data_IF_470156983797
#
_entry.id   IF_470156983797
#
_cell.length_a   1.000
_cell.length_b   1.000
_cell.length_c   1.000
_cell.angle_alpha   90.00
_cell.angle_beta   90.00
_cell.angle_gamma   90.00
#
_symmetry.space_group_name_H-M   'P 1'
#
loop_
_entity.id
_entity.type
_entity.pdbx_description
1 polymer ?
#
# COMPACT_ATOMS: atom_id res chain seq x y z
N UNK A 1 -14.67 11.91 1.60
CA UNK A 1 -13.27 11.36 0.69
C UNK A 1 -14.12 10.14 0.05
N UNK A 2 -14.03 9.78 -1.02
CA UNK A 2 -14.20 8.20 -1.43
C UNK A 2 -13.61 7.60 -1.79
N UNK A 3 -13.62 6.80 -0.21
CA UNK A 3 -12.92 5.70 0.06
C UNK A 3 -13.01 4.61 -0.89
N UNK A 4 -14.14 4.38 -1.69
CA UNK A 4 -14.17 3.56 -2.65
C UNK A 4 -13.45 3.52 -3.80
N UNK A 5 -13.08 4.92 -4.02
CA UNK A 5 -12.62 4.91 -4.98
C UNK A 5 -11.08 4.48 -5.43
N UNK A 6 -10.45 4.83 -3.65
CA UNK A 6 -9.17 4.32 -3.32
C UNK A 6 -8.93 2.84 -3.75
N UNK A 7 -9.93 1.88 -3.36
CA UNK A 7 -9.92 0.75 -2.99
C UNK A 7 -10.26 -0.09 -4.29
N UNK A 8 -11.19 0.49 -5.26
CA UNK A 8 -10.83 0.18 -6.69
C UNK A 8 -9.74 0.52 -7.22
N UNK A 9 -8.83 1.49 -7.06
CA UNK A 9 -7.79 1.55 -7.92
C UNK A 9 -6.06 0.43 -7.17
N UNK A 10 -6.72 0.52 -6.14
CA UNK A 10 -5.84 -0.47 -5.19
C UNK A 10 -6.09 -1.74 -5.73
N UNK A 11 -7.26 -2.20 -5.72
CA UNK A 11 -7.46 -3.54 -6.27
C UNK A 11 -7.45 -3.60 -7.75
N UNK A 12 -7.36 -2.69 -8.58
CA UNK A 12 -7.29 -3.28 -10.11
C UNK A 12 -5.38 -2.98 -9.93
N UNK A 13 -4.78 -2.28 -9.45
CA UNK A 13 -3.24 -2.30 -10.05
C UNK A 13 -2.38 -3.49 -8.76
N UNK A 14 -3.66 -4.01 -7.94
CA UNK A 14 -2.79 -5.14 -6.90
C UNK A 14 -3.14 -6.74 -7.35
N UNK A 15 -2.10 -7.25 -7.97
CA UNK A 15 -2.47 -8.58 -7.65
C UNK A 15 -2.96 -9.43 -6.66
N UNK A 16 -3.93 -10.77 -7.09
CA UNK A 16 -5.24 -11.39 -5.98
C UNK A 16 -3.90 -11.65 -4.58
N UNK A 17 -3.10 -12.58 -5.26
CA UNK A 17 -2.43 -13.02 -4.36
C UNK A 17 -1.79 -11.62 -2.88
N UNK A 18 -1.36 -11.17 -3.26
CA UNK A 18 -1.28 -9.65 -2.57
C UNK A 18 -2.20 -9.18 -1.96
N UNK A 19 -3.22 -9.10 -2.60
CA UNK A 19 -4.81 -8.45 -1.88
C UNK A 19 -5.11 -9.42 -0.67
N UNK A 20 -5.01 -10.38 -1.24
CA UNK A 20 -5.30 -11.89 0.35
C UNK A 20 -4.22 -11.70 1.09
N UNK A 21 -2.76 -11.84 1.34
CA UNK A 21 -1.66 -11.28 2.01
C UNK A 21 -2.63 -9.93 2.91
N UNK A 22 -2.52 -8.81 2.20
CA UNK A 22 -2.47 -7.71 3.01
C UNK A 22 -3.91 -7.37 3.62
N UNK A 23 -5.30 -8.47 3.54
CA UNK A 23 -5.78 -8.80 4.12
C UNK A 23 -5.78 -9.63 4.98
N UNK A 24 -4.81 -10.77 4.93
CA UNK A 24 -4.56 -11.42 6.15
C UNK A 24 -3.69 -10.20 7.37
N UNK A 25 -3.06 -9.37 6.70
CA UNK A 25 -1.99 -8.60 7.64
C UNK A 25 -3.04 -7.77 8.47
N UNK A 26 -4.14 -7.21 7.75
CA UNK A 26 -4.84 -6.65 8.41
C UNK A 26 -5.60 -7.38 9.85
N UNK A 27 -6.34 -8.33 8.64
CA UNK A 27 -7.13 -9.09 10.17
C UNK A 27 -6.12 -10.06 11.48
N UNK A 28 -4.83 -10.09 11.15
CA UNK A 28 -4.00 -10.66 12.13
C UNK A 28 -3.69 -9.13 13.28
N UNK A 29 -3.80 -8.08 12.74
CA UNK A 29 -3.61 -6.91 13.82
C UNK A 29 -1.89 -6.10 13.49
N UNK A 30 -1.63 -6.87 11.91
CA UNK A 30 -0.07 -6.66 12.16
C UNK A 30 0.36 -5.31 11.58
N UNK A 31 -1.37 -4.51 11.22
CA UNK A 31 -1.59 -2.78 10.76
C UNK A 31 -1.12 -2.22 12.28
N UNK A 32 -0.24 -1.43 12.03
CA UNK A 32 -0.34 -0.25 13.85
C UNK A 32 -0.71 0.47 13.58
N UNK A 33 -0.44 1.39 12.19
CA UNK A 33 -0.75 2.89 11.65
C UNK A 33 -1.00 2.62 10.54
N UNK A 34 -1.92 3.99 10.28
CA UNK A 34 -2.74 4.23 9.05
C UNK A 34 -2.94 6.20 9.25
N UNK A 35 -2.07 6.59 8.19
CA UNK A 35 -1.78 7.84 8.05
C UNK A 35 -2.27 8.45 6.84
N UNK A 36 -3.46 9.26 7.03
CA UNK A 36 -3.79 9.45 5.43
C UNK A 36 -3.79 11.56 5.21
N UNK A 37 -3.34 11.74 4.27
CA UNK A 37 -3.31 13.50 3.61
C UNK A 37 -3.75 13.69 1.95
N UNK A 38 -4.86 14.58 2.50
CA UNK A 38 -5.47 14.66 1.27
C UNK A 38 -5.01 15.81 1.11
N UNK A 39 -3.91 16.63 -0.24
CA UNK A 39 -4.12 18.07 -0.78
C UNK A 39 -4.15 17.65 -2.29
N UNK A 40 -4.83 19.11 -2.96
CA UNK A 40 -4.64 19.26 -4.15
C UNK A 40 -4.98 18.08 -4.67
N UNK A 41 -6.17 17.21 -4.55
CA UNK A 41 -6.66 15.95 -4.87
C UNK A 41 -5.28 14.86 -5.34
N UNK A 42 -4.15 14.71 -4.61
CA UNK A 42 -3.42 14.06 -4.52
C UNK A 42 -3.62 13.38 -2.74
N UNK A 43 -3.55 11.82 -3.14
CA UNK A 43 -4.00 11.43 -1.27
C UNK A 43 -2.73 10.64 -1.20
N UNK A 44 -2.32 10.77 -0.01
CA UNK A 44 -0.81 10.14 0.52
C UNK A 44 -1.37 9.35 1.46
N UNK A 45 -1.18 8.54 1.66
CA UNK A 45 -1.08 7.21 2.46
C UNK A 45 -0.15 6.69 3.33
N UNK A 46 0.36 6.79 4.42
CA UNK A 46 1.42 6.43 5.29
C UNK A 46 1.04 5.20 6.25
N UNK A 47 1.85 3.86 5.60
CA UNK A 47 1.40 2.69 6.90
C UNK A 47 2.42 2.50 7.73
N UNK A 48 1.81 1.67 8.70
CA UNK A 48 2.94 0.98 9.73
C UNK A 48 2.54 -0.37 9.62
N UNK A 49 3.29 -1.38 9.41
CA UNK A 49 2.77 -2.65 9.68
C UNK A 49 3.96 -3.32 10.15
N UNK A 50 3.69 -4.52 11.12
CA UNK A 50 4.42 -5.34 11.55
C UNK A 50 4.67 -6.63 10.97
N UNK A 51 6.18 -6.98 10.85
CA UNK A 51 6.13 -8.26 10.14
C UNK A 51 6.13 -9.11 11.27
N UNK A 52 5.45 -10.26 10.42
CA UNK A 52 4.20 -11.19 10.67
C UNK A 52 5.71 -12.30 11.55
N UNK A 53 6.60 -12.68 10.55
CA UNK A 53 7.69 -13.20 11.31
C UNK A 53 9.15 -12.90 11.69
N UNK A 54 8.73 -11.39 11.56
CA UNK A 54 10.34 -10.52 11.75
C UNK A 54 9.81 -9.60 13.50
N UNK A 55 10.50 -9.39 14.29
CA UNK A 55 10.63 -7.92 15.02
C UNK A 55 10.77 -6.95 14.19
N UNK A 56 10.19 -6.23 13.69
CA UNK A 56 10.73 -5.52 12.21
C UNK A 56 9.63 -4.63 11.68
N UNK A 57 9.86 -3.17 11.59
CA UNK A 57 8.51 -2.58 11.24
C UNK A 57 9.12 -2.52 9.47
N UNK A 58 7.57 -2.13 8.84
CA UNK A 58 7.29 -1.82 7.71
C UNK A 58 6.47 -0.18 7.56
N UNK A 59 7.26 0.61 6.54
CA UNK A 59 6.61 1.62 6.34
C UNK A 59 6.08 1.34 4.64
N UNK A 60 5.21 1.32 4.76
CA UNK A 60 4.22 1.32 2.81
C UNK A 60 3.69 2.58 3.00
N UNK A 61 4.15 3.03 1.73
CA UNK A 61 3.40 4.75 1.15
C UNK A 61 3.28 4.86 -0.12
N UNK A 62 1.91 5.40 -0.11
CA UNK A 62 1.09 5.14 -1.36
C UNK A 62 0.39 6.52 -1.85
N UNK A 63 0.79 7.22 -2.90
CA UNK A 63 0.75 8.15 -3.53
C UNK A 63 -0.57 8.35 -4.64
N UNK A 64 -2.06 8.04 -4.74
CA UNK A 64 -2.81 8.36 -6.02
C UNK A 64 -3.30 9.68 -5.86
N UNK A 65 -3.19 9.90 -7.45
CA UNK A 65 -4.09 10.92 -8.40
C UNK A 65 -5.23 10.55 -7.97
N UNK A 66 -6.40 11.51 -7.46
CA UNK A 66 -7.73 11.59 -7.16
C UNK A 66 -8.12 11.60 -8.72
N UNK A 67 -7.84 12.79 -9.26
CA UNK A 67 -8.10 13.53 -10.29
C UNK A 67 -8.33 12.49 -11.48
N UNK A 68 -6.98 11.73 -11.91
CA UNK A 68 -6.70 10.87 -12.99
C UNK A 68 -7.10 9.25 -12.58
N UNK A 69 -7.23 9.17 -11.41
CA UNK A 69 -7.41 7.88 -10.75
C UNK A 69 -6.51 6.61 -10.41
N UNK A 70 -5.10 7.01 -10.48
CA UNK A 70 -4.10 6.36 -10.74
C UNK A 70 -3.22 6.48 -9.84
N UNK A 71 -2.49 5.12 -9.32
CA UNK A 71 -1.49 5.31 -8.49
C UNK A 71 -0.07 6.21 -9.09
N UNK A 72 0.46 6.87 -8.24
CA UNK A 72 1.44 8.00 -8.54
C UNK A 72 2.46 7.14 -8.44
N UNK A 73 2.83 6.68 -6.97
CA UNK A 73 4.20 6.20 -6.58
C UNK A 73 3.46 5.81 -5.45
N UNK A 74 4.45 4.07 -5.57
CA UNK A 74 4.21 3.33 -4.40
C UNK A 74 5.56 3.21 -3.60
N UNK A 75 5.79 3.23 -2.15
CA UNK A 75 6.92 2.55 -1.66
C UNK A 75 6.90 1.77 -0.75
N UNK A 76 7.96 0.64 -0.50
CA UNK A 76 7.24 0.11 0.68
C UNK A 76 8.91 -0.50 1.26
N UNK A 77 9.47 -0.37 2.77
CA UNK A 77 10.23 -0.45 3.06
C UNK A 77 10.91 -2.43 3.42
N UNK A 78 9.53 -3.22 2.78
CA UNK A 78 10.03 -4.49 2.83
C UNK A 78 10.31 -5.10 2.05
N UNK A 79 11.13 -6.23 2.29
CA UNK A 79 12.36 -6.45 1.15
C UNK A 79 12.28 -7.37 -0.34
N UNK A 80 10.84 -7.52 -0.39
CA UNK A 80 9.77 -8.53 -1.71
C UNK A 80 10.00 -6.80 -2.26
N UNK A 81 9.51 -5.85 -1.45
CA UNK A 81 9.06 -4.75 -2.49
C UNK A 81 10.28 -4.07 -3.03
N UNK A 82 11.63 -4.05 -2.03
CA UNK A 82 12.64 -3.55 -3.08
C UNK A 82 13.42 -3.94 -4.02
N UNK A 83 13.02 -6.07 -4.01
CA UNK A 83 13.39 -6.62 -5.18
C UNK A 83 13.17 -6.73 -6.57
N UNK A 84 11.40 -6.06 -6.78
CA UNK A 84 10.50 -6.10 -7.33
C UNK A 84 10.30 -4.47 -8.07
N UNK A 85 10.75 -3.61 -7.28
CA UNK A 85 10.91 -2.25 -7.47
C UNK A 85 11.78 -1.84 -8.27
N UNK A 86 13.04 -2.72 -8.14
CA UNK A 86 14.09 -2.70 -8.99
C UNK A 86 13.66 -2.90 -10.67
N UNK A 87 12.94 -3.83 -10.60
CA UNK A 87 12.18 -4.83 -11.83
C UNK A 87 11.06 -4.11 -12.97
N UNK A 88 10.27 -3.29 -11.55
CA UNK A 88 9.00 -2.97 -12.39
C UNK A 88 8.82 -1.71 -11.29
N UNK A 89 8.29 -0.32 -11.91
CA UNK A 89 7.86 0.95 -11.69
C UNK A 89 6.47 1.16 -10.89
N UNK A 90 5.96 0.00 -11.17
CA UNK A 90 4.52 0.08 -10.15
C UNK A 90 4.18 -1.59 -9.60
N UNK A 91 4.96 -1.13 -8.48
CA UNK A 91 4.53 -2.84 -7.47
C UNK A 91 3.88 -2.00 -6.56
N UNK A 92 2.43 -2.92 -6.31
CA UNK A 92 1.92 -2.19 -4.95
C UNK A 92 2.51 -3.27 -4.07
N UNK A 93 3.75 -3.35 -3.03
CA UNK A 93 3.72 -4.30 -1.72
C UNK A 93 2.19 -4.94 -1.45
N UNK A 94 2.51 -6.20 -0.90
CA UNK A 94 1.30 -6.90 0.31
C UNK A 94 0.76 -5.42 1.32
N UNK A 95 1.69 -4.82 1.76
CA UNK A 95 1.74 -4.19 3.08
C UNK A 95 0.84 -2.59 2.61
N UNK A 96 0.33 -2.29 1.67
CA UNK A 96 -0.23 -1.24 1.08
C UNK A 96 -1.71 -1.50 0.48
N UNK A 97 -2.11 -2.84 0.76
CA UNK A 97 -3.87 -3.12 0.56
C UNK A 97 -4.26 -3.23 1.99
#
# INVERSE_FOLDING_TARGET
MNFKIVNDILIDNTDKLRLSRGQEYYKDGYVQEIKYNNEDKILNIDGKVASANYNILYYPEITIDLKNKEIVNTICTCEDYKKRSSHSNNVVCKHIV
#
